data_IF_516966138106
#
_entry.id   IF_516966138106
#
_cell.length_a   1.000
_cell.length_b   1.000
_cell.length_c   1.000
_cell.angle_alpha   90.00
_cell.angle_beta   90.00
_cell.angle_gamma   90.00
#
_symmetry.space_group_name_H-M   'P 1'
#
loop_
_entity.id
_entity.type
_entity.pdbx_description
1 polymer ?
#
# COMPACT_ATOMS: atom_id res chain seq x y z
N UNK A 1 10.89 -23.53 7.14
CA UNK A 1 11.41 -22.92 7.43
C UNK A 1 13.51 -22.78 8.10
N UNK A 2 14.25 -23.06 7.81
CA UNK A 2 15.30 -23.23 8.89
C UNK A 2 16.06 -22.09 10.05
N UNK A 3 15.07 -21.05 9.37
CA UNK A 3 15.51 -19.54 10.33
C UNK A 3 14.45 -18.79 10.20
N UNK A 4 13.31 -18.80 10.97
CA UNK A 4 12.61 -17.69 10.59
C UNK A 4 13.15 -16.03 11.13
N UNK A 5 14.57 -15.90 11.82
CA UNK A 5 14.77 -14.55 12.09
C UNK A 5 15.65 -14.38 10.56
N UNK A 6 16.02 -15.08 9.70
CA UNK A 6 16.85 -14.19 8.38
C UNK A 6 15.23 -14.09 6.90
N UNK A 7 14.23 -14.74 7.35
CA UNK A 7 12.40 -14.93 6.70
C UNK A 7 12.61 -12.96 6.45
N UNK A 8 13.29 -11.98 8.00
CA UNK A 8 12.71 -10.99 7.31
C UNK A 8 14.36 -9.70 6.77
N UNK A 9 14.94 -10.38 6.19
CA UNK A 9 16.33 -10.12 5.90
C UNK A 9 16.17 -9.53 4.58
N UNK A 10 16.41 -7.70 4.19
CA UNK A 10 15.74 -7.66 2.98
C UNK A 10 17.32 -6.95 2.39
N UNK A 11 18.23 -7.13 2.93
CA UNK A 11 19.65 -6.79 2.51
C UNK A 11 20.08 -7.14 0.96
N UNK A 12 20.47 -6.74 -0.16
CA UNK A 12 20.06 -6.79 -1.14
C UNK A 12 19.16 -6.38 -2.14
N UNK A 13 17.63 -6.47 -1.56
CA UNK A 13 16.88 -6.29 -1.90
C UNK A 13 16.23 -4.65 -2.40
N UNK A 14 15.43 -4.41 -3.83
CA UNK A 14 15.11 -3.18 -4.22
C UNK A 14 14.02 -3.19 -3.88
N UNK A 15 13.04 -2.49 -3.19
CA UNK A 15 11.16 -2.06 -2.80
C UNK A 15 11.27 -0.54 -3.49
N UNK A 16 10.55 -1.06 -4.59
CA UNK A 16 9.34 0.15 -4.68
C UNK A 16 8.10 0.55 -4.45
N UNK A 17 8.21 1.80 -3.61
CA UNK A 17 7.12 2.03 -2.71
C UNK A 17 6.28 3.82 -3.51
N UNK A 18 5.34 3.39 -3.55
CA UNK A 18 4.14 4.55 -4.24
C UNK A 18 3.91 4.82 -2.77
N UNK A 19 3.58 6.52 -2.69
CA UNK A 19 3.29 7.12 -1.96
C UNK A 19 4.32 6.58 -0.68
N UNK A 20 5.45 6.20 -0.81
CA UNK A 20 6.34 6.63 0.37
C UNK A 20 7.22 7.56 0.87
N UNK A 21 6.26 8.77 0.71
CA UNK A 21 6.80 9.82 1.33
C UNK A 21 6.37 10.51 1.97
N UNK A 22 5.03 9.83 2.92
CA UNK A 22 4.28 9.91 4.40
C UNK A 22 3.44 8.28 4.49
N UNK A 23 3.17 9.02 5.17
CA UNK A 23 2.15 8.08 6.23
C UNK A 23 2.05 6.28 6.46
N UNK A 24 1.37 5.82 5.29
CA UNK A 24 1.44 4.06 5.72
C UNK A 24 2.92 4.24 4.74
N UNK A 25 2.64 4.49 3.76
CA UNK A 25 4.35 4.33 2.56
C UNK A 25 5.00 4.67 3.02
N UNK A 26 5.18 5.46 3.78
CA UNK A 26 6.45 6.04 4.68
C UNK A 26 7.20 5.23 6.10
N UNK A 27 6.41 4.80 6.63
CA UNK A 27 6.26 4.03 7.96
C UNK A 27 7.08 2.25 7.39
N UNK A 28 5.95 1.73 5.68
CA UNK A 28 7.16 0.70 4.97
C UNK A 28 8.21 0.86 4.78
N UNK A 29 8.62 2.09 4.34
CA UNK A 29 10.01 2.51 3.25
C UNK A 29 10.76 2.30 4.55
N UNK A 30 10.77 3.34 6.26
CA UNK A 30 11.58 2.72 7.26
C UNK A 30 11.75 1.51 7.38
N UNK A 31 10.66 1.11 7.76
CA UNK A 31 10.93 -1.02 8.21
C UNK A 31 11.47 -1.50 7.14
N UNK A 32 11.13 -1.44 6.23
CA UNK A 32 12.11 -2.02 4.56
C UNK A 32 13.43 -1.72 4.99
N UNK A 33 14.00 -0.56 4.87
CA UNK A 33 15.44 0.28 5.05
C UNK A 33 16.02 -0.53 6.06
N UNK A 34 15.56 -0.54 8.09
CA UNK A 34 16.00 -1.15 8.51
C UNK A 34 16.08 -2.57 8.67
N UNK A 35 15.46 -2.94 7.93
CA UNK A 35 15.81 -4.44 7.51
C UNK A 35 16.79 -4.83 6.16
N UNK A 36 17.32 -3.95 5.93
CA UNK A 36 18.46 -3.93 5.04
C UNK A 36 18.17 -3.94 3.81
N UNK A 37 16.84 -3.42 3.50
CA UNK A 37 16.65 -2.63 1.66
C UNK A 37 16.84 -1.86 1.24
N UNK A 38 17.16 -1.72 -0.02
CA UNK A 38 17.18 -0.13 -0.69
C UNK A 38 15.50 -0.11 -1.61
N UNK A 39 15.26 1.37 -0.93
CA UNK A 39 14.10 2.00 -1.52
C UNK A 39 14.24 3.08 -2.27
N UNK A 40 13.35 2.33 -3.43
CA UNK A 40 12.72 3.72 -4.08
C UNK A 40 11.42 4.53 -4.22
N UNK A 41 11.46 5.66 -3.65
CA UNK A 41 10.81 6.32 -2.64
C UNK A 41 9.98 7.17 -4.00
N UNK A 42 8.49 6.47 -4.67
CA UNK A 42 8.08 7.55 -5.32
C UNK A 42 7.00 8.29 -5.07
N UNK A 43 6.87 9.41 -5.08
CA UNK A 43 5.58 10.19 -4.70
C UNK A 43 5.40 11.32 -5.87
N UNK A 44 4.51 12.32 -5.46
CA UNK A 44 4.31 13.53 -6.52
C UNK A 44 5.51 14.69 -5.98
N UNK A 45 5.92 14.40 -5.33
CA UNK A 45 6.54 15.94 -4.62
C UNK A 45 8.24 15.36 -4.57
N UNK A 46 9.31 15.83 -5.34
CA UNK A 46 10.18 15.34 -5.07
C UNK A 46 10.85 15.76 -3.94
N UNK A 47 10.83 16.48 -3.01
CA UNK A 47 11.62 17.05 -1.80
C UNK A 47 11.04 16.49 -0.59
N UNK A 48 9.79 16.10 -0.87
CA UNK A 48 8.95 14.59 0.53
C UNK A 48 9.83 13.22 0.02
N UNK A 49 10.02 13.23 -1.56
CA UNK A 49 10.90 11.90 -1.63
C UNK A 49 12.12 11.81 -0.88
N UNK A 50 13.24 13.21 -1.56
CA UNK A 50 14.60 13.72 -1.12
C UNK A 50 14.23 13.22 0.79
N UNK A 51 12.97 14.07 1.24
CA UNK A 51 13.67 14.12 2.70
C UNK A 51 13.09 12.80 3.38
N UNK A 52 12.46 12.06 2.61
CA UNK A 52 12.34 10.24 3.08
C UNK A 52 13.92 9.64 2.75
N UNK A 53 14.29 9.49 1.69
CA UNK A 53 15.69 9.17 1.44
C UNK A 53 16.75 9.88 2.58
N UNK A 54 16.89 10.73 2.74
CA UNK A 54 17.97 10.95 3.96
C UNK A 54 17.31 10.41 4.97
N UNK A 55 16.26 10.16 5.77
CA UNK A 55 15.85 9.55 6.92
C UNK A 55 16.18 7.92 6.70
N UNK A 56 16.08 7.40 5.78
CA UNK A 56 16.33 6.18 5.19
C UNK A 56 18.35 5.59 5.48
N UNK A 57 18.92 6.78 5.39
CA UNK A 57 20.51 7.19 5.02
C UNK A 57 21.18 6.93 6.55
N UNK A 58 20.55 8.24 7.34
CA UNK A 58 20.36 7.97 8.74
C UNK A 58 20.02 7.21 9.22
N UNK A 59 19.25 5.47 9.37
CA UNK A 59 18.94 4.49 9.75
C UNK A 59 20.03 3.36 9.11
N UNK A 60 21.25 3.90 8.32
CA UNK A 60 21.81 2.91 7.67
C UNK A 60 21.81 2.25 6.04
N UNK A 61 20.13 2.52 6.16
CA UNK A 61 19.79 2.28 4.58
C UNK A 61 20.40 2.84 3.40
N UNK A 62 19.82 2.49 2.64
CA UNK A 62 19.89 3.02 1.05
C UNK A 62 18.81 3.42 0.14
N UNK A 63 18.54 4.38 -0.94
CA UNK A 63 17.39 4.63 -1.85
C UNK A 63 17.58 5.81 -2.91
N UNK A 64 16.59 5.61 -3.39
CA UNK A 64 16.35 6.98 -4.47
C UNK A 64 14.94 7.29 -4.36
N UNK A 65 15.07 8.97 -4.65
CA UNK A 65 13.55 9.74 -4.89
C UNK A 65 13.20 9.67 -6.20
N UNK A 66 11.57 9.01 -6.69
CA UNK A 66 10.96 9.40 -7.69
C UNK A 66 9.72 10.49 -7.95
N UNK A 67 9.72 11.38 -8.62
CA UNK A 67 8.75 12.45 -8.48
C UNK A 67 7.86 12.07 -9.73
N UNK A 68 6.71 11.30 -8.98
CA UNK A 68 5.75 10.57 -10.30
C UNK A 68 4.38 10.95 -9.92
N UNK A 69 3.07 10.93 -10.84
CA UNK A 69 1.42 10.81 -10.74
C UNK A 69 1.40 10.06 -11.18
N UNK A 70 1.16 8.42 -10.23
CA UNK A 70 0.69 7.08 -10.10
C UNK A 70 -0.40 7.37 -11.24
N UNK A 71 -1.56 8.33 -11.61
CA UNK A 71 -2.05 8.50 -12.48
C UNK A 71 -2.30 8.95 -13.63
N UNK A 72 -0.97 9.07 -13.90
CA UNK A 72 -0.61 9.58 -15.27
C UNK A 72 0.54 7.91 -16.18
N UNK A 73 -0.24 7.57 -16.94
CA UNK A 73 0.70 6.64 -17.62
C UNK A 73 2.09 6.66 -17.73
N UNK A 74 2.60 7.85 -18.27
CA UNK A 74 3.67 7.78 -18.75
C UNK A 74 4.82 8.22 -17.45
N UNK A 75 4.32 8.67 -16.62
CA UNK A 75 5.37 8.73 -14.70
C UNK A 75 5.33 7.05 -14.83
N UNK A 76 4.34 6.00 -14.52
CA UNK A 76 4.25 5.28 -14.08
C UNK A 76 5.78 4.20 -15.12
N UNK A 77 5.70 4.09 -16.41
CA UNK A 77 6.38 4.12 -17.43
C UNK A 77 8.04 4.62 -16.81
N UNK A 78 8.06 5.60 -16.89
CA UNK A 78 8.98 6.72 -16.29
C UNK A 78 9.74 5.72 -14.62
N UNK A 79 8.87 5.85 -14.15
CA UNK A 79 9.44 5.32 -13.06
C UNK A 79 9.96 3.41 -13.20
N UNK A 80 9.55 3.11 -13.26
CA UNK A 80 9.77 1.87 -14.14
C UNK A 80 11.15 1.41 -14.52
N UNK A 81 11.41 2.01 -16.26
CA UNK A 81 12.37 2.37 -16.42
C UNK A 81 13.82 3.28 -15.61
N UNK A 82 13.71 4.30 -14.68
CA UNK A 82 14.51 4.95 -14.16
C UNK A 82 15.07 3.92 -13.05
N UNK A 83 14.28 2.64 -12.18
CA UNK A 83 14.63 2.09 -11.10
C UNK A 83 15.29 0.54 -11.99
N UNK A 84 14.69 -0.20 -13.22
CA UNK A 84 15.69 -0.45 -13.53
C UNK A 84 16.99 -0.42 -14.31
N UNK A 85 16.86 1.29 -14.61
CA UNK A 85 18.40 1.49 -15.45
C UNK A 85 18.86 1.71 -14.24
N UNK A 86 18.85 1.92 -12.91
CA UNK A 86 19.27 2.15 -11.67
C UNK A 86 19.81 0.72 -11.58
N UNK A 87 19.33 0.01 -11.06
CA UNK A 87 19.38 -1.20 -10.32
C UNK A 87 19.41 -2.47 -10.92
N UNK A 88 19.06 -2.29 -12.30
CA UNK A 88 19.23 -3.88 -12.96
C UNK A 88 17.12 -4.73 -12.75
N UNK A 89 16.92 -4.38 -11.29
CA UNK A 89 16.05 -5.16 -10.74
C UNK A 89 15.18 -4.19 -10.45
N UNK A 90 13.94 -5.09 -9.22
CA UNK A 90 13.31 -4.59 -8.96
C UNK A 90 12.49 -6.12 -7.76
N UNK A 91 12.75 -6.25 -6.43
CA UNK A 91 12.37 -7.43 -5.55
C UNK A 91 11.06 -7.08 -5.56
N UNK A 92 10.41 -6.07 -4.90
CA UNK A 92 9.28 -5.70 -4.24
C UNK A 92 8.61 -4.50 -4.76
N UNK A 93 6.94 -4.77 -4.98
CA UNK A 93 6.89 -3.34 -5.42
C UNK A 93 5.44 -3.26 -4.52
N UNK A 94 5.24 -2.12 -4.43
CA UNK A 94 3.90 -1.28 -2.96
C UNK A 94 2.73 -0.31 -3.55
N UNK A 95 2.12 -1.05 -4.13
CA UNK A 95 1.42 0.23 -4.93
C UNK A 95 0.65 0.90 -3.28
N UNK A 96 1.06 2.07 -3.11
CA UNK A 96 0.41 2.20 -1.82
C UNK A 96 -0.35 3.55 -1.93
N UNK A 97 0.13 4.41 -2.97
CA UNK A 97 -0.38 5.42 -2.98
C UNK A 97 -2.04 5.69 -3.63
N UNK A 98 -2.46 6.79 -2.95
CA UNK A 98 -4.12 6.71 -2.88
C UNK A 98 -4.88 7.71 -2.82
N UNK A 99 -5.50 8.13 -2.82
CA UNK A 99 -6.45 9.61 -2.36
C UNK A 99 -7.91 8.91 -2.06
N UNK A 100 -9.01 9.55 -0.98
CA UNK A 100 -10.10 9.37 -0.54
C UNK A 100 -11.15 10.40 -0.32
N UNK A 101 -11.00 11.52 -1.29
CA UNK A 101 -12.05 12.56 -1.45
C UNK A 101 -13.66 12.03 -0.98
N UNK A 102 -14.24 12.84 -1.07
CA UNK A 102 -15.65 12.20 0.36
C UNK A 102 -16.40 13.23 -1.18
N UNK A 103 -17.19 12.88 -1.14
CA UNK A 103 -18.35 13.30 -2.18
C UNK A 103 -20.19 13.38 -1.25
N UNK A 104 -20.98 14.27 -0.85
CA UNK A 104 -21.79 14.46 -0.55
C UNK A 104 -22.77 13.00 -0.54
N UNK A 105 -23.01 13.20 -2.39
CA UNK A 105 -23.28 11.87 -3.06
C UNK A 105 -23.22 11.60 -4.33
N UNK A 106 -23.94 10.21 -5.17
CA UNK A 106 -23.00 10.07 -5.78
C UNK A 106 -23.56 11.24 -7.19
N UNK A 107 -24.48 11.47 -6.82
CA UNK A 107 -24.89 13.00 -8.19
C UNK A 107 -23.73 14.04 -8.31
N UNK A 108 -23.00 14.22 -7.28
CA UNK A 108 -22.08 15.37 -6.74
C UNK A 108 -20.40 15.17 -7.33
N UNK A 109 -20.46 13.75 -7.61
CA UNK A 109 -19.20 13.22 -8.29
C UNK A 109 -19.20 14.06 -9.34
N UNK A 110 -18.21 15.29 -10.03
CA UNK A 110 -17.89 15.29 -10.96
C UNK A 110 -16.77 14.39 -11.64
N UNK A 111 -17.12 14.62 -13.25
CA UNK A 111 -16.12 13.57 -14.42
C UNK A 111 -14.64 13.79 -13.51
N UNK A 112 -14.23 15.02 -13.49
CA UNK A 112 -12.95 15.38 -13.23
C UNK A 112 -12.55 14.36 -11.54
N UNK A 113 -13.11 14.47 -10.92
CA UNK A 113 -13.19 13.73 -9.23
C UNK A 113 -13.17 12.20 -9.45
N UNK A 114 -14.24 12.01 -10.76
CA UNK A 114 -14.21 10.62 -11.02
C UNK A 114 -12.91 9.76 -11.17
N UNK A 115 -12.45 10.35 -12.66
CA UNK A 115 -10.96 10.22 -13.42
C UNK A 115 -9.52 10.61 -12.22
N UNK A 116 -10.03 11.44 -11.44
CA UNK A 116 -8.73 11.36 -10.72
C UNK A 116 -8.46 10.41 -9.59
N UNK A 117 -10.21 10.06 -9.15
CA UNK A 117 -9.98 8.82 -7.90
C UNK A 117 -9.55 7.30 -9.22
N UNK A 118 -10.21 6.84 -9.79
CA UNK A 118 -10.14 5.95 -10.72
C UNK A 118 -8.54 6.06 -11.33
N UNK A 119 -7.96 6.75 -11.63
CA UNK A 119 -6.45 7.41 -11.87
C UNK A 119 -5.28 6.50 -10.79
N UNK A 120 -5.71 7.34 -9.60
CA UNK A 120 -4.68 7.09 -8.77
C UNK A 120 -4.80 5.69 -8.29
N UNK A 121 -6.34 5.38 -7.80
CA UNK A 121 -6.78 4.22 -7.32
C UNK A 121 -6.65 2.85 -7.74
N UNK A 122 -7.02 3.12 -8.93
CA UNK A 122 -6.81 1.62 -10.02
C UNK A 122 -6.45 1.52 -10.99
N UNK A 123 -6.32 2.72 -11.79
CA UNK A 123 -5.33 2.48 -13.19
C UNK A 123 -3.71 2.49 -12.82
N UNK A 124 -3.20 3.66 -11.66
CA UNK A 124 -1.80 3.40 -11.06
C UNK A 124 -1.55 1.54 -10.86
N UNK A 125 -1.86 1.36 -9.92
CA UNK A 125 -1.94 0.42 -9.68
C UNK A 125 -1.79 -1.10 -10.60
N UNK A 126 -2.72 -0.67 -11.60
CA UNK A 126 -2.78 -1.55 -12.82
C UNK A 126 -1.43 -1.59 -13.50
N UNK A 127 -1.16 -0.36 -13.85
CA UNK A 127 -0.15 -0.51 -14.79
C UNK A 127 1.11 -0.64 -14.44
N UNK A 128 1.10 -0.01 -12.93
CA UNK A 128 3.02 -0.17 -12.53
C UNK A 128 3.26 -2.11 -11.69
N UNK A 129 1.89 -2.53 -11.75
CA UNK A 129 1.72 -3.90 -11.56
C UNK A 129 2.40 -4.98 -13.02
N UNK A 130 1.66 -4.33 -14.08
CA UNK A 130 1.55 -4.64 -14.81
C UNK A 130 3.67 -4.35 -15.25
N UNK A 131 3.96 -3.30 -15.09
CA UNK A 131 5.53 -3.17 -15.97
C UNK A 131 6.40 -4.13 -14.91
N UNK A 132 6.28 -3.70 -13.65
CA UNK A 132 6.87 -4.87 -12.64
C UNK A 132 6.74 -6.27 -12.40
N UNK A 133 5.51 -6.54 -12.63
CA UNK A 133 5.34 -7.86 -12.62
C UNK A 133 5.78 -8.96 -13.58
N UNK A 134 5.71 -8.27 -15.28
CA UNK A 134 6.01 -8.57 -16.40
C UNK A 134 7.70 -8.71 -16.03
N UNK A 135 8.41 -7.54 -15.82
CA UNK A 135 9.85 -7.65 -15.19
C UNK A 135 10.15 -8.89 -14.48
N UNK A 136 9.63 -8.63 -13.51
CA UNK A 136 9.80 -9.52 -12.59
C UNK A 136 9.86 -10.82 -12.81
N UNK A 137 8.58 -11.43 -13.32
CA UNK A 137 8.36 -12.85 -14.00
C UNK A 137 9.34 -13.01 -14.90
N UNK A 138 10.02 -12.17 -15.85
CA UNK A 138 11.29 -12.41 -16.86
C UNK A 138 13.02 -12.67 -16.36
N UNK A 139 12.80 -12.11 -14.95
CA UNK A 139 13.98 -12.07 -13.94
C UNK A 139 13.51 -13.14 -13.23
N UNK A 140 14.43 -12.75 -11.73
CA UNK A 140 14.08 -13.71 -10.70
C UNK A 140 13.23 -13.96 -9.70
N UNK A 141 11.77 -13.15 -10.60
CA UNK A 141 10.89 -13.32 -9.82
C UNK A 141 10.55 -12.00 -8.64
N UNK A 142 9.93 -12.21 -7.77
CA UNK A 142 9.61 -10.67 -6.70
C UNK A 142 7.81 -11.07 -6.19
N UNK A 143 7.44 -9.61 -5.29
CA UNK A 143 6.47 -9.82 -4.59
C UNK A 143 5.72 -8.58 -5.03
N UNK A 144 4.67 -8.22 -5.29
CA UNK A 144 3.83 -6.85 -5.51
C UNK A 144 2.58 -7.20 -4.66
N UNK A 145 2.45 -5.89 -3.28
CA UNK A 145 1.95 -5.73 -2.36
C UNK A 145 0.77 -4.72 -2.93
N UNK A 146 0.02 -4.58 -2.93
CA UNK A 146 -1.26 -3.59 -3.27
C UNK A 146 -2.08 -3.43 -1.43
N UNK A 147 -2.16 -1.92 -1.85
CA UNK A 147 -2.59 -1.36 -0.36
C UNK A 147 -4.22 -0.76 -0.81
N UNK A 148 -5.32 -1.37 -0.13
CA UNK A 148 -5.92 -1.09 -0.49
C UNK A 148 -7.01 -0.46 1.09
N UNK A 149 -8.41 -0.45 1.15
CA UNK A 149 -9.15 0.02 2.22
C UNK A 149 -9.89 -1.25 2.51
N UNK A 150 -10.89 -0.81 3.45
CA UNK A 150 -11.84 -1.62 4.23
C UNK A 150 -12.98 -1.26 3.13
N UNK A 151 -13.20 0.30 2.54
CA UNK A 151 -14.26 0.47 2.13
C UNK A 151 -14.34 0.19 0.32
N UNK A 152 -13.51 -0.86 0.14
CA UNK A 152 -13.86 -1.94 -1.22
C UNK A 152 -14.34 -3.04 -0.19
N UNK A 153 -14.36 -3.79 0.58
CA UNK A 153 -15.71 -4.31 0.90
C UNK A 153 -16.67 -3.93 1.84
N UNK A 154 -16.40 -2.70 2.55
CA UNK A 154 -17.81 -2.58 3.18
C UNK A 154 -18.09 -0.40 2.69
N UNK A 155 -18.30 -0.87 1.45
CA UNK A 155 -18.53 0.22 0.80
C UNK A 155 -19.48 1.87 1.92
N UNK A 156 -19.25 3.00 1.25
CA UNK A 156 -20.00 4.03 2.42
C UNK A 156 -20.82 4.65 1.78
N UNK A 157 -21.70 5.40 1.52
CA UNK A 157 -22.30 5.83 -0.13
C UNK A 157 -21.58 7.25 0.09
N UNK A 158 -20.56 7.86 0.52
CA UNK A 158 -19.98 9.05 0.68
C UNK A 158 -18.30 8.72 -0.58
N UNK A 159 -18.18 7.30 -0.29
CA UNK A 159 -16.57 7.02 -1.19
C UNK A 159 -16.97 6.15 -2.26
N UNK A 160 -18.20 5.98 -3.14
CA UNK A 160 -19.06 4.83 -4.35
C UNK A 160 -17.62 4.63 -4.99
N UNK A 161 -17.17 5.81 -5.70
CA UNK A 161 -16.21 5.31 -6.65
C UNK A 161 -14.23 5.18 -6.35
N UNK A 162 -14.58 5.90 -4.45
CA UNK A 162 -13.11 5.23 -4.37
C UNK A 162 -13.43 3.75 -3.59
N UNK A 163 -14.23 3.28 -3.24
CA UNK A 163 -14.75 1.68 -2.67
C UNK A 163 -14.61 0.91 -4.01
N UNK A 164 -15.20 1.40 -5.31
CA UNK A 164 -15.15 0.78 -6.59
C UNK A 164 -13.91 0.23 -6.99
N UNK A 165 -13.02 1.80 -6.80
CA UNK A 165 -11.37 1.34 -7.29
C UNK A 165 -10.68 0.55 -6.46
N UNK A 166 -10.98 0.43 -4.92
CA UNK A 166 -9.95 -0.23 -4.15
C UNK A 166 -10.52 -1.87 -4.31
N UNK A 167 -11.91 -1.94 -4.79
CA UNK A 167 -12.59 -3.26 -4.75
C UNK A 167 -11.69 -4.14 -5.99
N UNK A 168 -11.84 -3.19 -6.80
CA UNK A 168 -10.72 -3.39 -8.23
C UNK A 168 -9.82 -3.89 -8.37
N UNK A 169 -8.89 -3.06 -7.05
CA UNK A 169 -7.58 -3.97 -6.60
C UNK A 169 -7.49 -4.61 -6.44
N UNK A 170 -8.42 -5.71 -5.95
CA UNK A 170 -8.52 -6.80 -5.28
C UNK A 170 -8.83 -7.99 -6.44
N UNK A 171 -9.64 -7.89 -7.33
CA UNK A 171 -9.74 -8.42 -8.68
C UNK A 171 -8.44 -8.23 -9.39
N UNK A 172 -7.44 -7.17 -9.40
CA UNK A 172 -6.20 -7.17 -10.18
C UNK A 172 -5.20 -7.86 -9.24
N UNK A 173 -5.13 -8.01 -7.96
CA UNK A 173 -4.61 -8.78 -7.36
C UNK A 173 -4.44 -10.21 -7.24
N UNK A 174 -5.67 -10.76 -7.65
CA UNK A 174 -6.05 -12.13 -8.12
C UNK A 174 -5.69 -12.78 -9.28
N UNK A 175 -6.07 -11.53 -10.34
CA UNK A 175 -5.46 -11.92 -11.54
C UNK A 175 -3.91 -12.03 -11.67
N UNK A 176 -3.14 -11.02 -11.38
CA UNK A 176 -1.72 -10.80 -11.50
C UNK A 176 -1.16 -11.94 -11.13
N UNK A 177 -1.86 -12.68 -9.71
CA UNK A 177 -1.10 -14.13 -8.92
C UNK A 177 -1.61 -14.82 -9.66
N UNK A 178 -2.19 -15.08 -10.59
CA UNK A 178 -2.62 -15.86 -11.99
C UNK A 178 -1.53 -15.99 -12.78
N UNK A 179 -1.54 -14.50 -13.63
CA UNK A 179 -0.43 -14.33 -14.58
C UNK A 179 0.71 -14.33 -14.29
N UNK A 180 1.37 -13.94 -13.22
CA UNK A 180 2.87 -13.84 -13.11
C UNK A 180 3.64 -15.11 -11.92
N UNK A 181 2.36 -16.06 -11.82
CA UNK A 181 2.91 -16.95 -10.82
C UNK A 181 3.55 -18.39 -11.82
N UNK A 182 4.80 -18.44 -11.02
CA UNK A 182 4.83 -18.80 -9.85
C UNK A 182 6.24 -17.92 -9.65
N UNK A 183 7.00 -17.32 -10.13
CA UNK A 183 7.87 -16.47 -9.83
C UNK A 183 7.18 -15.19 -8.79
N UNK A 184 6.40 -14.29 -9.41
CA UNK A 184 5.92 -13.56 -9.12
C UNK A 184 4.60 -13.45 -7.38
N UNK A 185 4.68 -13.09 -6.60
CA UNK A 185 3.59 -13.37 -5.55
C UNK A 185 3.07 -12.02 -5.74
N UNK A 186 1.73 -11.74 -5.68
CA UNK A 186 0.97 -10.82 -6.09
C UNK A 186 -0.07 -10.75 -4.35
N UNK A 187 -0.28 -10.22 -3.21
CA UNK A 187 -1.26 -9.84 -2.32
C UNK A 187 -2.02 -8.56 -1.93
N UNK A 188 -2.70 -8.35 -1.57
CA UNK A 188 -3.16 -7.40 -0.96
C UNK A 188 -3.64 -6.75 0.44
N UNK A 189 -2.89 -5.61 0.98
CA UNK A 189 -2.95 -5.28 2.56
C UNK A 189 -4.48 -4.62 2.54
N UNK A 190 -5.27 -4.56 3.21
CA UNK A 190 -6.71 -4.25 3.51
C UNK A 190 -6.67 -3.39 4.44
N UNK A 191 -6.53 -2.12 4.44
CA UNK A 191 -6.09 -1.24 5.64
C UNK A 191 -7.76 -0.49 6.36
N UNK A 192 -7.72 -0.65 7.35
CA UNK A 192 -9.18 -0.11 8.13
C UNK A 192 -8.20 1.53 8.29
N UNK A 193 -8.87 2.14 9.64
CA UNK A 193 -8.71 3.35 9.96
C UNK A 193 -7.44 3.74 10.63
N UNK A 194 -6.43 4.16 10.18
CA UNK A 194 -4.89 4.50 10.75
C UNK A 194 -4.51 5.81 10.97
N UNK A 195 -3.98 6.60 11.18
CA UNK A 195 -3.46 7.75 11.78
C UNK A 195 -2.43 8.22 10.78
N UNK A 196 -3.15 8.58 10.09
CA UNK A 196 -2.13 9.31 8.54
C UNK A 196 -2.80 10.46 8.29
N UNK A 197 -1.84 11.32 7.25
CA UNK A 197 -2.03 12.89 6.74
C UNK A 197 -3.70 12.73 6.18
N UNK A 198 -4.11 11.76 5.37
CA UNK A 198 -5.67 11.68 4.94
C UNK A 198 -6.33 11.66 5.83
N UNK A 199 -6.31 11.00 6.57
CA UNK A 199 -7.06 11.17 8.14
C UNK A 199 -7.18 11.83 9.26
N UNK A 200 -6.08 12.85 9.13
CA UNK A 200 -5.71 14.20 10.21
C UNK A 200 -6.84 14.57 10.88
N UNK A 201 -8.06 15.48 9.68
CA UNK A 201 -9.13 15.62 9.69
C UNK A 201 -9.79 15.27 10.79
N UNK A 202 -9.71 13.86 11.01
CA UNK A 202 -10.76 13.42 11.50
C UNK A 202 -10.66 12.21 12.59
N UNK A 203 -9.38 11.34 12.02
CA UNK A 203 -9.14 10.28 13.15
C UNK A 203 -8.67 10.40 14.90
N UNK A 204 -8.00 11.57 15.06
CA UNK A 204 -7.83 12.18 16.37
C UNK A 204 -8.54 12.96 16.78
N UNK A 205 -9.90 13.35 16.21
CA UNK A 205 -10.90 13.96 17.16
C UNK A 205 -11.54 13.45 17.84
N UNK A 206 -12.34 14.20 19.90
CA UNK A 206 -12.44 13.26 20.68
C UNK A 206 -14.07 12.36 20.28
N UNK A 207 -14.69 12.72 19.37
CA UNK A 207 -15.88 12.08 18.98
C UNK A 207 -15.74 11.11 18.28
N UNK A 208 -14.43 10.76 17.28
CA UNK A 208 -13.82 9.75 16.55
C UNK A 208 -13.21 8.92 17.72
N UNK A 209 -12.51 9.41 18.87
CA UNK A 209 -11.37 8.46 19.74
C UNK A 209 -12.82 7.66 20.40
N UNK A 210 -13.91 8.82 20.90
CA UNK A 210 -15.08 7.76 21.57
C UNK A 210 -16.15 6.89 21.20
N UNK A 211 -16.18 7.48 19.92
CA UNK A 211 -16.65 5.97 18.99
C UNK A 211 -16.02 5.16 18.71
N UNK A 212 -14.28 4.75 18.18
CA UNK A 212 -13.53 3.79 18.32
C UNK A 212 -13.79 3.10 19.51
N UNK A 213 -13.25 3.92 20.75
CA UNK A 213 -13.83 2.92 22.06
C UNK A 213 -15.19 2.08 22.16
N UNK A 214 -15.72 2.54 21.70
CA UNK A 214 -17.11 2.03 21.85
C UNK A 214 -17.58 0.92 21.20
N UNK A 215 -16.79 1.16 19.91
CA UNK A 215 -17.22 0.10 18.39
C UNK A 215 -15.96 -0.58 17.89
N UNK A 216 -14.98 -0.42 18.13
CA UNK A 216 -13.99 -0.78 17.29
C UNK A 216 -13.57 -2.28 18.35
N UNK A 217 -13.05 -3.23 17.83
CA UNK A 217 -12.77 -4.22 19.36
C UNK A 217 -10.93 -3.98 19.49
N UNK A 218 -10.42 -2.85 18.85
CA UNK A 218 -8.93 -3.23 19.39
C UNK A 218 -8.86 -1.72 20.14
N UNK A 219 -10.40 -0.47 20.04
CA UNK A 219 -10.86 0.66 20.70
C UNK A 219 -10.05 1.68 20.23
N UNK A 220 -9.24 1.80 19.36
CA UNK A 220 -8.44 2.82 18.54
C UNK A 220 -8.27 2.42 17.08
N UNK A 221 -7.50 3.69 16.21
CA UNK A 221 -6.85 3.55 15.34
C UNK A 221 -5.89 3.02 14.95
N UNK A 222 -5.67 2.61 14.37
CA UNK A 222 -3.82 1.79 13.86
C UNK A 222 -2.57 3.57 13.92
N UNK A 223 -1.73 2.79 14.60
CA UNK A 223 -0.60 3.57 13.73
C UNK A 223 0.01 3.64 12.77
N UNK A 224 1.05 3.98 11.79
CA UNK A 224 1.12 3.69 10.19
C UNK A 224 2.05 2.86 10.44
N UNK A 225 3.29 2.68 11.41
CA UNK A 225 4.08 1.53 11.31
C UNK A 225 3.47 0.03 11.97
N UNK A 226 2.50 -0.03 12.23
CA UNK A 226 1.74 -1.01 12.33
C UNK A 226 1.08 -2.04 11.04
N UNK A 227 1.08 -1.55 9.63
CA UNK A 227 1.32 -1.76 8.22
C UNK A 227 2.31 -2.81 8.33
N UNK A 228 4.02 -2.03 8.27
CA UNK A 228 5.00 -2.58 8.16
C UNK A 228 4.81 -4.00 8.15
N UNK A 229 4.70 -4.74 9.30
CA UNK A 229 4.92 -6.26 9.37
C UNK A 229 4.02 -6.84 8.76
N UNK A 230 3.00 -6.19 8.18
CA UNK A 230 2.18 -7.27 6.94
C UNK A 230 2.84 -7.25 5.60
N UNK A 231 3.55 -5.80 5.25
CA UNK A 231 3.83 -5.71 3.81
C UNK A 231 5.34 -6.65 3.85
N UNK A 232 5.94 -6.38 5.19
CA UNK A 232 7.34 -7.31 5.30
C UNK A 232 7.08 -8.96 4.82
N UNK A 233 5.97 -9.68 5.68
CA UNK A 233 5.52 -10.94 5.19
C UNK A 233 4.90 -10.83 4.39
N UNK A 234 4.44 -10.47 3.30
CA UNK A 234 4.25 -10.53 1.93
C UNK A 234 5.48 -10.45 0.92
N UNK A 235 6.05 -9.40 1.32
CA UNK A 235 7.42 -9.73 0.47
C UNK A 235 8.45 -10.62 0.94
N UNK A 236 8.65 -11.13 2.06
CA UNK A 236 9.61 -12.34 2.74
C UNK A 236 9.30 -13.64 2.06
N UNK A 237 10.11 -14.57 1.86
CA UNK A 237 10.03 -15.76 1.99
C UNK A 237 9.18 -16.39 2.79
N UNK A 238 8.81 -15.97 4.39
CA UNK A 238 7.67 -16.46 4.83
C UNK A 238 5.69 -16.24 4.33
N UNK A 239 5.62 -15.89 3.25
CA UNK A 239 4.79 -15.77 2.51
C UNK A 239 4.86 -16.46 1.37
N UNK A 240 5.87 -17.66 0.94
CA UNK A 240 6.27 -18.55 -0.29
C UNK A 240 4.77 -19.08 -0.91
N UNK A 241 4.11 -19.14 0.03
CA UNK A 241 2.87 -20.18 -0.42
C UNK A 241 1.31 -18.98 -0.34
N UNK A 242 2.39 -17.80 -0.15
CA UNK A 242 0.78 -16.82 0.00
C UNK A 242 0.85 -15.71 -1.59
N UNK A 243 -0.34 -16.10 -2.12
CA UNK A 243 -0.11 -15.10 -3.44
C UNK A 243 -1.85 -15.25 -3.55
N UNK A 244 -2.39 -14.27 -3.85
CA UNK A 244 -4.19 -13.91 -4.18
C UNK A 244 -4.63 -13.24 -3.18
N UNK A 245 -3.48 -13.36 -2.10
CA UNK A 245 -4.80 -12.96 -0.69
C UNK A 245 -4.71 -11.46 -0.71
N UNK A 246 -6.19 -11.34 0.45
CA UNK A 246 -6.21 -10.04 0.98
C UNK A 246 -6.34 -10.09 2.31
N UNK A 247 -5.29 -9.42 2.85
CA UNK A 247 -5.46 -9.41 4.58
C UNK A 247 -5.60 -8.13 4.84
N UNK A 248 -6.82 -8.47 5.73
CA UNK A 248 -7.31 -7.10 6.73
C UNK A 248 -6.55 -6.57 7.89
N UNK A 249 -6.15 -5.67 7.64
CA UNK A 249 -5.54 -5.02 8.65
C UNK A 249 -6.20 -3.63 9.17
N UNK A 250 -7.51 -4.12 10.37
CA UNK A 250 -8.46 -2.73 10.39
C UNK A 250 -8.47 -2.52 12.23
N UNK A 251 -7.91 -3.32 12.86
CA UNK A 251 -8.30 -3.30 14.45
C UNK A 251 -9.54 -3.94 14.64
N UNK A 252 -10.41 -5.20 13.50
CA UNK A 252 -11.14 -5.32 14.24
C UNK A 252 -12.84 -4.64 13.44
N UNK A 253 -12.50 -3.36 12.51
CA UNK A 253 -13.63 -2.80 12.38
C UNK A 253 -14.31 -2.76 11.06
N UNK A 254 -14.11 -3.73 10.77
CA UNK A 254 -15.05 -4.52 9.46
C UNK A 254 -15.80 -5.86 10.25
N UNK A 255 -15.68 -6.11 11.53
CA UNK A 255 -16.20 -6.80 12.30
C UNK A 255 -17.06 -6.32 14.15
N UNK A 256 -17.82 -4.92 13.72
CA UNK A 256 -17.71 -4.50 15.21
C UNK A 256 -18.22 -5.19 15.79
N UNK A 257 -17.83 -4.81 17.22
CA UNK A 257 -18.59 -5.63 18.03
C UNK A 257 -20.12 -5.80 18.12
N UNK A 258 -20.87 -6.58 18.35
CA UNK A 258 -22.34 -6.21 18.70
C UNK A 258 -22.48 -6.57 20.22
N UNK A 259 -22.51 -5.55 20.83
CA UNK A 259 -22.80 -6.01 22.23
C UNK A 259 -24.17 -6.30 22.55
N UNK A 260 -23.24 -8.16 22.42
CA UNK A 260 -24.59 -9.06 23.02
C UNK A 260 -24.84 -8.90 24.40
N UNK A 261 -26.36 -8.35 24.48
CA UNK A 261 -27.07 -7.80 26.04
C UNK A 261 -27.00 -8.94 26.93
N UNK A 262 -25.57 -9.40 27.30
CA UNK A 262 -25.83 -10.39 28.09
C UNK A 262 -24.99 -9.89 29.76
N UNK A 263 -25.87 -8.96 30.15
CA UNK A 263 -26.18 -8.33 31.56
C UNK A 263 -27.60 -8.76 31.94
#
# INVERSE_FOLDING_TARGET
>A
MKDAARAYDFTGKIIVITGGSRGLGHAMALAFAKAGGTIAVASRKLDACEATVKELRALGGDGSAHAIHVGKWADCDRLAEEVYAKWGRADVLINNAGLSPLAPSALDHSEDLFDKIIGVNLKGPFRLSALFGSRMAAGEGGAIINVTSTAAARPDRDMAVYGAAKNGVHVLTQTFAQEYGPKVRVNCIMCGPFHTDISKGWSRTADYTKRAKATFPLQRAGEPEEVAGAAMYFASPAASFTTGAILTIDGGTSNPIVKTVYE
#
